data_IF_086824319941
#
_entry.id   IF_086824319941
#
_cell.length_a   1.000
_cell.length_b   1.000
_cell.length_c   1.000
_cell.angle_alpha   90.00
_cell.angle_beta   90.00
_cell.angle_gamma   90.00
#
_symmetry.space_group_name_H-M   'P 1'
#
loop_
_entity.id
_entity.type
_entity.pdbx_description
1 polymer ?
#
# COMPACT_ATOMS: atom_id res chain seq x y z
N UNK A 1 -16.99 39.03 -40.55
CA UNK A 1 -16.30 38.43 -40.23
C UNK A 1 -15.34 38.70 -38.93
N UNK A 2 -15.67 38.09 -37.93
CA UNK A 2 -15.35 38.59 -36.20
C UNK A 2 -15.48 37.05 -35.93
N UNK A 3 -14.41 36.83 -35.42
CA UNK A 3 -14.20 35.11 -34.55
C UNK A 3 -14.31 35.77 -33.11
N UNK A 4 -15.50 34.52 -32.76
CA UNK A 4 -15.49 34.92 -31.18
C UNK A 4 -14.45 33.95 -30.33
N UNK A 5 -13.71 34.44 -29.66
CA UNK A 5 -12.77 33.50 -28.96
C UNK A 5 -13.83 32.98 -27.58
N UNK A 6 -13.37 31.74 -27.73
CA UNK A 6 -14.01 30.80 -26.77
C UNK A 6 -12.94 31.13 -25.25
N UNK A 7 -13.15 31.94 -24.07
CA UNK A 7 -12.48 31.92 -23.15
C UNK A 7 -13.07 31.04 -22.98
N UNK A 8 -12.01 29.29 -22.44
CA UNK A 8 -12.46 28.38 -21.49
C UNK A 8 -12.32 29.39 -19.56
N UNK A 9 -13.33 28.82 -19.52
CA UNK A 9 -13.67 29.23 -18.09
C UNK A 9 -12.71 28.40 -17.07
N UNK A 10 -12.32 29.29 -16.23
CA UNK A 10 -11.06 28.80 -15.26
C UNK A 10 -11.71 27.06 -14.59
N UNK A 11 -11.04 26.09 -13.93
CA UNK A 11 -11.29 25.00 -13.71
C UNK A 11 -11.53 25.38 -12.31
N UNK A 12 -12.94 24.82 -11.74
CA UNK A 12 -13.55 24.93 -10.40
C UNK A 12 -12.15 23.65 -9.45
N UNK A 13 -12.19 24.18 -8.25
CA UNK A 13 -11.54 23.77 -7.26
C UNK A 13 -11.88 22.06 -6.89
N UNK A 14 -13.08 21.42 -7.64
CA UNK A 14 -12.83 19.93 -7.61
C UNK A 14 -12.66 19.30 -8.47
N UNK A 15 -11.70 20.06 -9.93
CA UNK A 15 -10.93 19.95 -10.88
C UNK A 15 -9.79 19.94 -10.53
N UNK A 16 -8.98 20.83 -9.94
CA UNK A 16 -7.93 20.38 -9.63
C UNK A 16 -7.45 19.74 -8.64
N UNK A 17 -8.27 19.13 -7.88
CA UNK A 17 -8.44 17.99 -6.70
C UNK A 17 -8.21 16.73 -7.60
N UNK A 18 -8.88 16.50 -8.94
CA UNK A 18 -8.61 14.82 -9.80
C UNK A 18 -6.65 15.41 -10.18
N UNK A 19 -6.44 16.22 -10.34
CA UNK A 19 -5.49 17.06 -11.14
C UNK A 19 -3.66 16.32 -10.42
N UNK A 20 -4.14 16.70 -8.61
CA UNK A 20 -2.99 16.24 -7.55
C UNK A 20 -2.68 15.14 -7.30
N UNK A 21 -3.76 14.01 -7.78
CA UNK A 21 -4.19 12.98 -7.25
C UNK A 21 -3.96 12.84 -5.72
N UNK A 22 -3.69 14.05 -4.78
CA UNK A 22 -3.72 13.94 -3.32
C UNK A 22 -5.50 13.27 -2.89
N UNK A 23 -4.78 12.39 -2.07
CA UNK A 23 -6.22 11.95 -1.44
C UNK A 23 -6.98 12.58 -0.40
N UNK A 24 -8.25 12.99 -0.46
CA UNK A 24 -9.13 13.22 0.84
C UNK A 24 -8.36 13.27 2.01
N UNK A 25 -8.33 12.23 2.34
CA UNK A 25 -7.71 11.87 3.64
C UNK A 25 -6.25 12.63 3.57
N UNK A 26 -5.29 12.37 2.66
CA UNK A 26 -4.03 13.07 2.68
C UNK A 26 -4.04 14.69 2.96
N UNK A 27 -4.97 15.47 2.43
CA UNK A 27 -5.12 16.46 2.52
C UNK A 27 -5.64 17.14 3.87
N UNK A 28 -6.63 16.50 4.53
CA UNK A 28 -7.25 16.46 5.62
C UNK A 28 -5.85 15.72 7.35
N UNK A 29 -4.96 15.14 6.19
CA UNK A 29 -3.75 14.93 7.26
C UNK A 29 -3.04 16.23 7.22
N UNK A 30 -2.79 16.50 5.88
CA UNK A 30 -1.41 17.53 6.22
C UNK A 30 -2.02 18.83 7.15
N UNK A 31 -3.49 19.06 7.10
CA UNK A 31 -3.78 19.89 8.00
C UNK A 31 -3.43 19.53 9.38
N UNK A 32 -3.24 18.07 9.78
CA UNK A 32 -2.02 18.03 10.96
C UNK A 32 -1.16 18.42 10.96
N UNK A 33 -0.26 19.12 10.28
CA UNK A 33 1.13 19.76 10.53
C UNK A 33 1.09 21.00 11.54
N UNK A 34 -0.27 21.83 11.72
CA UNK A 34 -0.14 22.59 12.22
C UNK A 34 0.52 23.44 13.58
N UNK A 35 1.02 22.63 14.04
CA UNK A 35 1.64 22.77 15.35
C UNK A 35 3.42 22.69 15.39
N UNK A 36 3.60 22.58 14.32
CA UNK A 36 4.93 22.59 13.70
C UNK A 36 5.56 23.54 12.47
N UNK A 37 6.37 24.38 12.59
CA UNK A 37 7.16 25.17 11.88
C UNK A 37 7.92 24.80 10.67
N UNK A 38 8.02 25.53 9.85
CA UNK A 38 8.90 24.78 8.22
C UNK A 38 10.11 24.28 9.07
N UNK A 39 10.98 24.98 9.92
CA UNK A 39 12.17 24.37 9.72
C UNK A 39 12.25 22.97 10.79
N UNK A 40 11.34 23.03 11.57
CA UNK A 40 10.85 21.79 12.10
C UNK A 40 10.62 20.44 10.79
N UNK A 41 9.53 20.64 10.24
CA UNK A 41 9.47 19.98 9.13
C UNK A 41 10.62 19.58 8.25
N UNK A 42 11.09 20.51 7.88
CA UNK A 42 12.80 20.16 7.27
C UNK A 42 13.52 19.40 7.81
N UNK A 43 13.35 19.86 9.20
CA UNK A 43 14.71 18.95 9.97
C UNK A 43 14.45 17.09 10.11
N UNK A 44 12.63 17.44 10.21
CA UNK A 44 12.03 15.79 10.11
C UNK A 44 12.37 14.79 8.86
N UNK A 45 12.04 15.80 7.97
CA UNK A 45 12.23 15.28 6.78
C UNK A 45 13.46 14.85 5.98
N UNK A 46 14.68 15.29 6.59
CA UNK A 46 16.34 14.93 6.19
C UNK A 46 15.96 14.26 7.09
N UNK A 47 15.68 13.93 8.63
CA UNK A 47 16.22 12.58 9.07
C UNK A 47 15.88 11.46 8.78
N UNK A 48 14.60 11.56 8.55
CA UNK A 48 13.54 10.87 7.96
C UNK A 48 14.11 10.22 6.32
N UNK A 49 14.57 11.09 5.28
CA UNK A 49 15.40 11.13 4.24
C UNK A 49 16.57 9.93 4.63
N UNK A 50 17.28 9.97 5.95
CA UNK A 50 19.00 9.47 6.30
C UNK A 50 17.95 8.18 6.47
N UNK A 51 16.98 7.85 7.17
CA UNK A 51 16.72 6.81 7.69
C UNK A 51 16.71 5.94 6.33
N UNK A 52 15.43 6.55 5.48
CA UNK A 52 14.89 5.29 4.59
C UNK A 52 16.29 5.15 3.40
N UNK A 53 17.47 6.13 3.46
CA UNK A 53 18.03 5.49 2.53
C UNK A 53 19.30 4.73 3.17
N UNK A 54 19.21 4.82 4.52
CA UNK A 54 19.74 3.49 5.77
C UNK A 54 19.48 1.90 5.18
N UNK A 55 18.08 2.01 5.74
CA UNK A 55 16.90 0.99 5.94
C UNK A 55 16.81 0.38 4.42
N UNK A 56 17.19 1.41 3.47
CA UNK A 56 16.97 0.60 1.93
C UNK A 56 18.13 -0.07 1.10
N UNK A 57 19.56 0.05 1.99
CA UNK A 57 19.98 -0.78 1.89
C UNK A 57 19.84 -1.98 2.19
N UNK A 58 18.95 -2.36 2.71
CA UNK A 58 19.13 -3.36 3.42
C UNK A 58 17.68 -4.47 2.39
N UNK A 59 17.43 -3.51 1.70
CA UNK A 59 16.34 -3.86 0.70
C UNK A 59 16.43 -5.38 -0.41
N UNK A 60 16.13 -6.61 -0.14
CA UNK A 60 16.42 -7.60 -0.68
C UNK A 60 14.93 -7.82 -2.30
N UNK A 61 15.59 -7.64 -3.87
CA UNK A 61 14.48 -7.38 -4.81
C UNK A 61 14.59 -8.68 -5.78
N UNK A 62 15.07 -9.97 -4.71
CA UNK A 62 14.79 -11.33 -5.86
C UNK A 62 14.73 -11.83 -4.60
N UNK A 63 14.03 -13.09 -5.01
CA UNK A 63 13.55 -14.20 -4.48
C UNK A 63 14.45 -14.99 -3.18
N UNK A 64 14.14 -14.86 -1.93
CA UNK A 64 14.78 -15.07 -0.73
C UNK A 64 13.74 -15.62 0.59
N UNK A 65 12.86 -16.85 0.16
CA UNK A 65 11.41 -17.38 0.35
C UNK A 65 11.99 -18.61 1.33
N UNK A 66 10.94 -18.57 2.47
CA UNK A 66 10.79 -20.10 2.82
C UNK A 66 9.49 -20.53 2.01
N UNK A 67 9.30 -20.45 0.93
CA UNK A 67 8.24 -21.23 0.18
C UNK A 67 8.91 -21.06 -1.37
N UNK A 68 8.24 -22.21 -2.06
CA UNK A 68 8.30 -22.44 -3.99
C UNK A 68 7.72 -21.49 -4.33
N UNK A 69 7.99 -20.54 -5.29
CA UNK A 69 7.39 -19.57 -6.09
C UNK A 69 6.55 -20.24 -7.31
N UNK A 70 6.94 -21.52 -7.76
CA UNK A 70 6.82 -22.35 -8.59
C UNK A 70 5.68 -23.32 -7.71
N UNK A 71 5.32 -23.34 -6.81
CA UNK A 71 4.42 -24.97 -6.07
C UNK A 71 4.05 -23.94 -4.73
N UNK A 72 3.28 -22.90 -5.02
CA UNK A 72 2.80 -21.84 -4.15
C UNK A 72 1.41 -23.07 -3.09
N UNK A 73 1.01 -24.13 -3.88
CA UNK A 73 -0.20 -24.24 -3.41
C UNK A 73 0.44 -25.67 -2.32
N UNK A 74 1.69 -26.33 -2.49
CA UNK A 74 1.96 -27.14 -1.52
C UNK A 74 2.89 -26.38 -0.54
N UNK A 75 3.83 -25.39 -0.95
CA UNK A 75 4.55 -24.67 0.03
C UNK A 75 4.17 -23.44 0.84
N UNK A 76 3.38 -22.94 0.18
CA UNK A 76 3.20 -21.16 1.10
C UNK A 76 1.86 -22.17 2.17
N UNK A 77 2.07 -21.22 2.91
CA UNK A 77 0.99 -22.18 4.27
C UNK A 77 0.12 -20.53 4.47
N UNK A 78 0.85 -19.97 4.94
CA UNK A 78 0.10 -18.09 5.26
C UNK A 78 0.70 -17.17 4.55
N UNK A 79 -0.28 -16.52 4.47
CA UNK A 79 -0.45 -14.86 3.57
C UNK A 79 -0.98 -14.07 4.73
N UNK A 80 0.00 -13.03 4.78
CA UNK A 80 -0.51 -11.88 6.08
C UNK A 80 -1.13 -11.16 4.85
N UNK A 81 -1.76 -9.90 5.56
CA UNK A 81 -2.29 -8.94 5.07
C UNK A 81 -2.37 -7.67 6.32
N UNK A 82 -2.07 -6.62 5.66
CA UNK A 82 -2.29 -5.34 6.87
C UNK A 82 -2.89 -4.30 5.74
N UNK A 83 -3.04 -3.65 7.06
CA UNK A 83 -3.80 -2.30 6.73
C UNK A 83 -3.75 -1.30 8.02
N UNK A 84 -4.36 0.04 7.69
CA UNK A 84 -4.52 1.03 8.51
C UNK A 84 -5.19 2.04 8.06
N UNK A 85 -6.35 1.79 8.50
CA UNK A 85 -8.08 2.39 8.24
C UNK A 85 -8.25 3.82 9.00
N UNK A 86 -8.15 5.20 8.58
CA UNK A 86 -8.46 6.01 9.23
C UNK A 86 -9.63 6.77 9.84
N UNK A 87 -9.83 7.12 10.97
CA UNK A 87 -11.46 7.45 11.55
C UNK A 87 -12.02 8.82 10.18
N UNK A 88 -12.99 8.66 10.02
CA UNK A 88 -13.04 10.27 8.42
C UNK A 88 -13.07 11.29 9.58
N UNK A 89 -13.50 11.37 10.67
CA UNK A 89 -13.90 12.42 11.47
C UNK A 89 -12.74 13.29 11.89
N UNK A 90 -11.80 12.03 12.34
CA UNK A 90 -10.22 12.62 13.53
C UNK A 90 -8.94 11.72 12.20
N UNK A 91 -8.19 12.19 11.29
CA UNK A 91 -7.86 11.45 10.77
C UNK A 91 -6.46 11.32 11.87
N UNK A 92 -6.27 11.99 13.34
CA UNK A 92 -5.30 11.41 13.80
C UNK A 92 -5.72 9.70 14.39
N UNK A 93 -6.53 9.53 14.42
CA UNK A 93 -7.20 8.41 15.10
C UNK A 93 -7.26 6.96 14.14
N UNK A 94 -6.45 5.89 13.86
CA UNK A 94 -6.50 5.05 12.59
C UNK A 94 -6.97 3.74 13.56
N UNK A 95 -7.25 2.47 13.13
CA UNK A 95 -7.13 1.15 12.94
C UNK A 95 -5.94 0.40 12.22
N UNK A 96 -5.20 0.05 12.98
CA UNK A 96 -3.87 -0.97 12.07
C UNK A 96 -4.83 -2.82 12.52
N UNK A 97 -4.38 -3.00 11.54
CA UNK A 97 -5.18 -4.18 11.47
C UNK A 97 -3.96 -5.47 10.48
N UNK A 98 -4.05 -6.84 11.75
CA UNK A 98 -3.08 -7.73 11.01
C UNK A 98 -3.86 -8.57 10.69
N UNK A 99 -4.23 -9.24 10.04
CA UNK A 99 -4.65 -10.72 9.79
C UNK A 99 -3.92 -11.67 8.71
N UNK A 100 -3.79 -13.04 9.44
CA UNK A 100 -3.30 -14.29 8.69
C UNK A 100 -4.23 -15.24 7.99
N UNK A 101 -4.12 -15.47 6.66
CA UNK A 101 -4.76 -16.01 6.32
C UNK A 101 -4.00 -17.76 5.92
N UNK A 102 -4.76 -19.00 6.26
CA UNK A 102 -3.76 -20.03 5.34
C UNK A 102 -4.59 -20.11 4.25
N UNK A 103 -3.15 -20.78 3.48
CA UNK A 103 -3.37 -21.19 1.97
C UNK A 103 -2.84 -22.44 1.88
N UNK A 104 -3.73 -23.03 0.97
CA UNK A 104 -4.26 -22.67 -0.10
C UNK A 104 -5.80 -21.87 0.20
N UNK A 105 -6.44 -22.51 1.24
CA UNK A 105 -7.72 -22.20 1.58
C UNK A 105 -8.23 -20.86 1.92
N UNK A 106 -7.53 -20.00 1.86
CA UNK A 106 -7.52 -18.23 2.05
C UNK A 106 -8.66 -18.13 3.32
N UNK A 107 -8.65 -18.76 4.27
CA UNK A 107 -9.30 -18.89 5.71
C UNK A 107 -8.42 -17.98 6.77
N UNK A 108 -9.01 -16.92 7.11
CA UNK A 108 -8.16 -16.32 8.26
C UNK A 108 -7.84 -17.25 9.56
N UNK A 109 -7.06 -17.28 10.06
CA UNK A 109 -7.04 -17.79 10.97
C UNK A 109 -5.72 -17.46 12.32
N UNK A 110 -5.70 -15.90 12.17
CA UNK A 110 -5.42 -15.18 12.78
C UNK A 110 -5.83 -13.70 12.43
N UNK A 111 -6.12 -12.73 13.49
CA UNK A 111 -6.70 -11.51 13.51
C UNK A 111 -5.92 -10.96 14.75
N UNK A 112 -5.36 -9.41 14.30
CA UNK A 112 -5.29 -8.83 15.23
C UNK A 112 -5.47 -7.17 15.24
N UNK A 113 -5.86 -6.00 15.92
CA UNK A 113 -5.90 -5.25 15.74
C UNK A 113 -5.91 -3.75 16.74
N UNK A 114 -5.07 -3.01 16.75
CA UNK A 114 -4.69 -2.43 17.44
C UNK A 114 -5.30 -0.85 17.01
N UNK A 115 -5.98 -0.42 18.18
CA UNK A 115 -6.23 1.01 17.66
C UNK A 115 -5.20 1.75 18.06
N UNK A 116 -4.53 3.24 17.13
CA UNK A 116 -3.39 3.79 17.31
C UNK A 116 -3.80 5.14 16.96
N UNK A 117 -3.31 6.36 17.67
CA UNK A 117 -3.18 7.34 17.51
C UNK A 117 -1.86 8.13 16.30
N UNK A 118 -1.84 8.83 15.56
CA UNK A 118 -0.72 8.83 14.42
C UNK A 118 0.05 10.27 15.44
N UNK A 119 1.22 10.16 16.07
CA UNK A 119 2.24 10.96 16.32
C UNK A 119 2.92 11.84 15.48
N UNK A 120 3.11 11.24 14.31
CA UNK A 120 4.11 11.72 13.14
C UNK A 120 3.40 12.46 12.45
N UNK A 121 3.98 14.01 11.91
CA UNK A 121 3.33 14.43 11.00
C UNK A 121 2.96 13.97 9.59
N UNK A 122 2.23 14.57 8.71
CA UNK A 122 1.91 13.63 7.40
C UNK A 122 2.80 14.46 6.27
N UNK A 123 4.06 14.03 5.70
CA UNK A 123 4.70 14.67 5.16
C UNK A 123 4.42 13.23 3.38
N UNK A 124 4.49 14.19 2.42
CA UNK A 124 4.15 13.59 1.05
C UNK A 124 5.71 11.92 0.70
N UNK A 125 5.46 11.15 0.48
CA UNK A 125 7.07 10.23 0.97
C UNK A 125 7.22 9.85 2.14
N UNK A 126 7.12 10.47 2.82
CA UNK A 126 6.93 9.05 4.40
C UNK A 126 6.19 8.69 5.42
N UNK A 127 4.81 7.91 4.52
CA UNK A 127 3.71 7.67 5.33
C UNK A 127 4.50 6.57 5.93
N UNK A 128 5.07 5.35 5.90
CA UNK A 128 5.47 4.12 6.05
C UNK A 128 6.24 5.15 7.98
N UNK A 129 7.02 6.28 7.66
CA UNK A 129 6.72 6.12 9.64
C UNK A 129 5.93 6.50 10.48
N UNK A 130 4.56 6.79 10.11
CA UNK A 130 3.56 7.09 10.61
C UNK A 130 2.71 5.23 11.09
N UNK A 131 3.00 4.68 10.00
CA UNK A 131 2.19 3.24 9.91
C UNK A 131 3.07 1.66 10.45
N UNK A 132 4.66 2.03 10.22
CA UNK A 132 5.20 1.04 10.35
C UNK A 132 5.31 0.39 11.53
N UNK A 133 5.99 1.49 12.78
CA UNK A 133 5.50 1.15 14.12
C UNK A 133 4.78 0.61 14.95
N UNK A 134 3.62 1.27 14.13
CA UNK A 134 2.38 -0.11 14.35
C UNK A 134 1.95 -1.42 13.65
N UNK A 135 2.49 -1.33 12.86
CA UNK A 135 2.66 -2.57 12.10
C UNK A 135 3.57 -3.84 12.70
N UNK A 136 4.79 -3.23 12.88
CA UNK A 136 5.79 -3.94 13.22
C UNK A 136 5.57 -4.31 15.31
N UNK A 137 4.94 -3.71 15.91
CA UNK A 137 4.54 -4.35 17.03
C UNK A 137 3.66 -5.28 16.86
N UNK A 138 2.65 -5.40 15.77
CA UNK A 138 1.67 -6.25 15.80
C UNK A 138 2.59 -7.51 15.68
N UNK A 139 3.12 -7.76 14.53
CA UNK A 139 4.12 -8.53 13.91
C UNK A 139 5.03 -9.17 14.71
N UNK A 140 5.51 -8.18 15.90
CA UNK A 140 6.38 -8.98 16.82
C UNK A 140 5.38 -9.63 17.85
N UNK A 141 4.00 -9.54 18.32
CA UNK A 141 3.74 -9.99 19.33
C UNK A 141 2.86 -10.73 19.03
N UNK A 142 2.88 -11.22 17.23
CA UNK A 142 1.94 -12.16 16.66
C UNK A 142 3.52 -13.27 16.73
N UNK A 143 5.19 -13.10 16.83
CA UNK A 143 6.17 -13.72 16.82
C UNK A 143 6.21 -14.73 18.56
N UNK A 144 5.58 -13.13 19.05
CA UNK A 144 5.95 -13.63 20.74
C UNK A 144 4.36 -15.06 20.85
N UNK A 145 3.13 -14.83 20.94
CA UNK A 145 2.28 -15.37 21.15
C UNK A 145 1.60 -16.32 20.65
N UNK A 146 1.93 -16.17 19.07
CA UNK A 146 1.06 -17.25 17.69
C UNK A 146 2.23 -17.58 17.41
N UNK A 147 3.24 -17.90 17.33
CA UNK A 147 4.38 -18.18 16.60
C UNK A 147 3.93 -19.38 14.85
N UNK A 148 3.05 -20.08 15.74
CA UNK A 148 2.75 -20.53 14.66
C UNK A 148 1.63 -20.67 13.35
N UNK A 149 1.82 -18.96 13.64
CA UNK A 149 0.65 -18.40 12.22
C UNK A 149 1.41 -17.46 12.12
N UNK A 150 3.05 -17.27 12.01
CA UNK A 150 3.84 -16.24 11.32
C UNK A 150 3.74 -16.50 9.88
N UNK A 151 3.22 -15.25 8.88
CA UNK A 151 3.16 -15.83 7.42
C UNK A 151 4.35 -15.81 6.84
N UNK A 152 4.25 -16.15 5.96
CA UNK A 152 6.10 -16.50 4.63
C UNK A 152 5.69 -15.39 4.12
N UNK A 153 4.80 -14.47 3.80
CA UNK A 153 5.19 -13.62 2.65
C UNK A 153 3.72 -12.24 3.31
N UNK A 154 3.71 -11.38 3.25
CA UNK A 154 2.89 -10.37 3.84
C UNK A 154 2.47 -9.20 2.84
N UNK A 155 1.16 -9.50 2.32
CA UNK A 155 0.54 -7.91 1.12
C UNK A 155 -0.39 -7.08 2.11
N UNK A 156 0.26 -5.66 1.53
CA UNK A 156 0.37 -4.46 2.43
C UNK A 156 -0.13 -3.64 0.74
N UNK A 157 -1.41 -2.71 1.92
CA UNK A 157 -2.42 -1.91 1.10
C UNK A 157 -1.54 -0.89 0.59
N UNK A 158 -0.42 -0.54 -0.31
CA UNK A 158 0.69 0.49 -0.41
C UNK A 158 1.60 -0.03 -1.25
N UNK A 159 2.62 0.93 -1.46
CA UNK A 159 3.74 0.68 -2.57
C UNK A 159 4.48 0.24 -1.52
N UNK A 160 5.88 -0.63 -2.30
CA UNK A 160 7.08 -1.21 -1.92
C UNK A 160 8.11 -0.17 -2.53
N UNK A 161 8.84 -0.40 -4.25
CA UNK A 161 9.81 0.16 -4.70
C UNK A 161 9.06 1.19 -5.90
N UNK A 162 7.91 0.94 -6.02
CA UNK A 162 6.89 1.68 -6.35
C UNK A 162 6.64 2.98 -5.91
N UNK A 163 7.58 3.85 -5.89
CA UNK A 163 7.54 4.69 -4.92
C UNK A 163 9.02 6.03 -5.42
N UNK A 164 8.96 7.39 -4.86
CA UNK A 164 9.45 8.25 -5.57
C UNK A 164 11.33 8.02 -4.94
N UNK A 165 11.24 7.61 -3.68
CA UNK A 165 12.47 7.13 -3.03
C UNK A 165 12.72 5.82 -3.38
N UNK A 166 11.95 4.94 -3.84
CA UNK A 166 12.05 3.29 -4.33
C UNK A 166 12.24 2.48 -3.16
N UNK A 167 11.60 2.95 -1.84
CA UNK A 167 11.32 2.53 -0.43
C UNK A 167 10.04 2.63 0.06
N UNK A 168 8.97 2.70 -0.42
CA UNK A 168 7.26 2.74 0.47
C UNK A 168 7.21 1.73 1.98
N UNK A 169 6.22 2.33 1.76
CA UNK A 169 5.71 1.72 3.27
C UNK A 169 5.84 0.23 3.26
N UNK A 170 5.44 -0.91 2.10
CA UNK A 170 5.76 -2.56 2.29
C UNK A 170 7.56 -2.96 1.90
N UNK A 171 8.15 -2.29 1.47
CA UNK A 171 9.56 -1.92 1.59
C UNK A 171 9.92 -1.84 2.92
N UNK A 172 9.51 -0.74 4.03
CA UNK A 172 10.18 -0.65 5.10
C UNK A 172 9.79 -1.43 6.22
N UNK A 173 8.08 -1.94 6.08
CA UNK A 173 7.69 -2.71 6.58
C UNK A 173 8.86 -4.21 6.83
N UNK A 174 8.85 -4.73 5.52
CA UNK A 174 9.36 -5.99 4.98
C UNK A 174 10.68 -6.10 5.29
N UNK A 175 11.75 -4.49 5.17
CA UNK A 175 12.63 -4.35 5.99
C UNK A 175 12.97 -4.75 7.45
N UNK A 176 12.16 -3.87 8.20
CA UNK A 176 12.40 -3.98 9.52
C UNK A 176 11.91 -5.40 10.12
N UNK A 177 10.91 -5.95 9.86
CA UNK A 177 10.23 -7.16 9.80
C UNK A 177 11.37 -8.18 9.64
N UNK A 178 12.10 -8.11 8.73
CA UNK A 178 12.62 -9.27 8.00
C UNK A 178 11.57 -10.04 7.38
N UNK A 179 10.10 -10.51 6.75
CA UNK A 179 9.60 -11.06 5.80
C UNK A 179 9.07 -10.80 4.59
N UNK A 180 8.98 -11.62 3.45
CA UNK A 180 9.10 -11.25 2.03
C UNK A 180 7.53 -10.01 2.26
N UNK A 181 7.74 -8.81 1.88
CA UNK A 181 6.98 -8.33 1.72
C UNK A 181 6.50 -7.46 0.08
N UNK A 182 5.22 -7.49 -0.36
CA UNK A 182 4.60 -7.12 -1.62
C UNK A 182 3.78 -5.95 -1.54
N UNK A 183 3.87 -4.77 -1.72
CA UNK A 183 3.19 -3.71 -2.27
C UNK A 183 1.99 -3.83 -3.32
N UNK A 184 0.17 -3.57 -2.65
CA UNK A 184 -0.23 -3.85 -3.79
C UNK A 184 -1.89 -2.55 -3.37
N UNK A 185 -0.67 -1.50 -4.18
CA UNK A 185 -1.83 -0.59 -4.40
C UNK A 185 -2.72 -0.36 -5.05
N UNK A 186 -3.90 0.59 -5.13
CA UNK A 186 -4.93 0.80 -5.43
C UNK A 186 -5.08 2.03 -6.44
N UNK A 187 -4.35 3.02 -6.76
CA UNK A 187 -3.90 4.22 -7.48
C UNK A 187 -2.61 3.95 -7.69
N UNK A 188 -2.16 4.59 -9.11
CA UNK A 188 -0.94 4.80 -9.57
C UNK A 188 -0.27 6.10 -8.37
N UNK A 189 0.93 5.89 -8.30
CA UNK A 189 1.86 6.39 -7.60
C UNK A 189 2.86 7.21 -8.98
N UNK A 190 2.66 8.26 -9.10
CA UNK A 190 3.79 8.99 -10.41
C UNK A 190 5.07 9.10 -9.58
N UNK A 191 5.93 8.47 -10.56
CA UNK A 191 7.17 8.36 -10.14
C UNK A 191 8.17 7.60 -11.72
N UNK A 192 8.94 8.33 -11.77
CA UNK A 192 9.66 8.14 -12.90
C UNK A 192 9.02 8.06 -14.29
N UNK A 193 8.88 9.72 -14.59
CA UNK A 193 7.52 9.92 -15.53
C UNK A 193 6.54 8.77 -15.82
N UNK A 194 6.19 8.00 -14.81
CA UNK A 194 5.24 6.76 -15.41
C UNK A 194 3.79 7.44 -14.86
N UNK A 195 2.98 7.98 -15.53
CA UNK A 195 1.56 8.53 -16.02
C UNK A 195 0.63 8.02 -16.23
N UNK A 196 -0.50 8.17 -15.83
CA UNK A 196 -2.23 7.75 -16.11
C UNK A 196 -2.23 7.71 -17.53
N UNK A 197 -1.59 8.17 -18.99
CA UNK A 197 -1.83 8.26 -19.29
C UNK A 197 -0.84 6.91 -20.55
N UNK A 198 0.48 6.78 -20.14
CA UNK A 198 1.33 5.72 -20.19
C UNK A 198 0.57 4.55 -19.31
N UNK A 199 -0.09 4.33 -18.49
CA UNK A 199 -0.91 2.99 -18.21
C UNK A 199 -2.44 2.98 -18.47
N UNK A 200 -2.80 4.26 -19.31
CA UNK A 200 -3.78 3.55 -19.88
C UNK A 200 -3.84 2.78 -21.07
N UNK A 201 -2.59 2.95 -22.05
CA UNK A 201 -2.73 2.73 -22.78
C UNK A 201 -1.79 1.14 -22.79
N UNK A 202 -1.20 1.17 -21.61
CA UNK A 202 -0.45 -0.62 -20.89
C UNK A 202 -1.94 -1.42 -21.05
N UNK A 203 -2.48 -0.87 -19.86
CA UNK A 203 -4.02 -1.60 -19.33
C UNK A 203 -5.09 -1.89 -20.95
N UNK A 204 -4.86 -1.03 -21.92
CA UNK A 204 -5.74 -1.35 -23.21
C UNK A 204 -5.18 -2.03 -23.90
N UNK A 205 -3.36 -2.02 -23.61
CA UNK A 205 -3.04 -2.92 -24.72
C UNK A 205 -2.55 -4.69 -24.13
N UNK A 206 -2.55 -4.66 -22.79
CA UNK A 206 -2.28 -6.21 -22.02
C UNK A 206 -2.61 -6.41 -21.70
N UNK A 207 -3.72 -5.58 -20.71
CA UNK A 207 -4.60 -6.13 -19.60
C UNK A 207 -5.99 -6.57 -19.80
N UNK A 208 -6.33 -7.87 -20.90
CA UNK A 208 -7.97 -8.38 -21.34
C UNK A 208 -8.51 -9.37 -20.73
N UNK A 209 -6.85 -10.69 -19.92
CA UNK A 209 -7.92 -11.67 -18.98
C UNK A 209 -7.44 -11.05 -17.16
N UNK A 210 -8.01 -12.09 -16.40
CA UNK A 210 -7.66 -12.32 -15.16
C UNK A 210 -6.07 -12.81 -15.15
N UNK A 211 -5.50 -11.88 -14.71
CA UNK A 211 -3.84 -12.35 -14.22
C UNK A 211 -3.03 -11.43 -15.03
N UNK A 212 -3.38 -10.47 -16.63
CA UNK A 212 -2.72 -10.17 -17.05
C UNK A 212 -2.21 -9.01 -16.48
N UNK A 213 -0.49 -8.71 -17.04
CA UNK A 213 0.38 -7.60 -16.17
C UNK A 213 1.10 -7.10 -17.11
N UNK A 214 1.76 -5.90 -17.04
CA UNK A 214 2.15 -5.32 -17.85
C UNK A 214 3.27 -4.15 -16.61
N UNK A 215 5.03 -4.40 -17.07
CA UNK A 215 5.58 -3.80 -16.50
C UNK A 215 5.53 -2.55 -16.27
N UNK A 216 5.63 -1.80 -15.15
CA UNK A 216 5.66 0.11 -15.22
C UNK A 216 7.17 0.17 -15.23
N UNK A 217 7.85 0.56 -16.58
CA UNK A 217 9.14 1.05 -16.44
C UNK A 217 9.06 2.49 -16.34
N UNK A 218 10.00 3.44 -15.75
CA UNK A 218 9.81 5.15 -15.78
C UNK A 218 11.16 5.02 -16.73
N UNK A 219 11.27 6.03 -16.96
CA UNK A 219 12.08 7.08 -17.91
C UNK A 219 13.56 6.18 -17.58
N UNK A 220 14.06 6.33 -16.57
CA UNK A 220 15.35 5.60 -15.84
C UNK A 220 15.64 4.35 -16.56
N UNK A 221 14.56 3.61 -17.46
CA UNK A 221 14.26 2.26 -17.64
C UNK A 221 14.22 1.71 -16.12
N UNK A 222 14.48 1.44 -15.54
CA UNK A 222 13.91 0.71 -14.20
C UNK A 222 12.37 0.14 -14.06
N UNK A 223 12.08 -1.02 -14.26
CA UNK A 223 10.76 -1.63 -13.42
C UNK A 223 11.00 -1.18 -11.97
N UNK A 224 9.37 -0.40 -12.29
CA UNK A 224 8.87 0.14 -10.12
C UNK A 224 8.28 -0.84 -9.93
N UNK A 225 7.28 -1.64 -10.99
CA UNK A 225 6.44 -2.98 -10.67
C UNK A 225 5.37 -3.38 -11.74
N UNK A 226 4.57 -3.60 -11.54
CA UNK A 226 3.22 -4.20 -12.96
C UNK A 226 2.15 -3.29 -12.81
N UNK A 227 1.65 -2.89 -13.76
CA UNK A 227 0.04 -2.91 -13.25
C UNK A 227 -0.74 -4.27 -13.92
N UNK A 228 -1.92 -4.39 -12.74
CA UNK A 228 -2.08 -6.20 -13.12
C UNK A 228 -3.74 -5.99 -13.32
N UNK A 229 -4.10 -6.76 -13.89
CA UNK A 229 -5.86 -7.28 -13.88
C UNK A 229 -6.01 -8.31 -13.02
N UNK A 230 -6.82 -8.54 -11.91
CA UNK A 230 -7.20 -9.20 -10.38
C UNK A 230 -8.39 -9.88 -10.99
N UNK A 231 -9.14 -9.62 -12.07
CA UNK A 231 -10.51 -10.13 -12.08
C UNK A 231 -10.72 -10.12 -13.69
N UNK A 232 -11.89 -11.08 -14.48
CA UNK A 232 -11.90 -10.59 -15.70
C UNK A 232 -12.68 -9.40 -16.18
N UNK A 233 -13.22 -8.90 -15.18
CA UNK A 233 -14.28 -7.18 -15.50
C UNK A 233 -14.25 -6.36 -14.75
N UNK A 234 -12.45 -6.17 -14.12
CA UNK A 234 -12.87 -4.95 -14.17
C UNK A 234 -12.00 -3.71 -14.55
N UNK A 235 -12.62 -2.32 -14.32
CA UNK A 235 -11.97 -0.90 -14.80
C UNK A 235 -11.26 -0.80 -14.41
N UNK A 236 -10.27 -1.11 -12.94
CA UNK A 236 -9.50 -0.47 -12.59
C UNK A 236 -8.35 -1.53 -12.32
N UNK A 237 -7.37 -1.10 -12.31
CA UNK A 237 -6.07 -2.22 -12.08
C UNK A 237 -5.50 -2.49 -10.81
N UNK A 238 -4.63 -2.95 -10.45
CA UNK A 238 -4.09 -3.04 -9.28
C UNK A 238 -2.72 -2.53 -9.33
N UNK A 239 -1.78 -2.20 -8.56
CA UNK A 239 -0.63 -1.57 -8.93
C UNK A 239 0.66 -2.58 -7.81
N UNK A 240 1.31 -3.16 -8.66
CA UNK A 240 2.15 -4.63 -7.73
C UNK A 240 3.35 -4.01 -7.83
N UNK A 241 3.96 -3.77 -6.56
CA UNK A 241 5.34 -3.60 -6.49
C UNK A 241 6.45 -4.45 -5.48
N UNK A 242 7.81 -4.80 -5.17
CA UNK A 242 8.56 -5.69 -5.00
C UNK A 242 8.22 -4.88 -3.29
N UNK A 243 7.97 -5.27 -2.19
CA UNK A 243 8.10 -5.03 -0.84
C UNK A 243 9.70 -5.37 -0.30
N UNK A 244 9.71 -6.33 -0.27
CA UNK A 244 11.17 -6.92 0.49
C UNK A 244 11.40 -8.09 0.34
N UNK A 245 12.10 -8.93 -0.15
CA UNK A 245 12.68 -10.82 -0.07
C UNK A 245 11.86 -11.37 -0.79
N UNK A 246 11.46 -10.78 -2.25
CA UNK A 246 10.62 -11.54 -3.08
C UNK A 246 10.94 -10.54 -4.20
N UNK A 247 11.40 -11.61 -5.64
CA UNK A 247 11.16 -11.39 -6.81
C UNK A 247 9.56 -10.41 -7.46
N UNK A 248 9.26 -9.55 -8.50
CA UNK A 248 8.59 -8.82 -9.01
C UNK A 248 7.39 -10.48 -9.85
N UNK A 249 8.40 -11.47 -10.28
CA UNK A 249 7.50 -12.58 -10.59
C UNK A 249 6.46 -12.77 -9.88
N UNK A 250 7.29 -13.33 -8.34
CA UNK A 250 6.90 -14.01 -7.38
C UNK A 250 5.51 -13.26 -6.51
N UNK A 251 6.04 -11.90 -6.46
CA UNK A 251 4.69 -11.03 -6.08
C UNK A 251 3.57 -11.20 -6.98
N UNK A 252 3.92 -11.33 -8.10
CA UNK A 252 2.54 -11.45 -9.15
C UNK A 252 1.88 -12.55 -9.39
N UNK A 253 2.65 -13.82 -8.60
CA UNK A 253 1.88 -14.90 -8.47
C UNK A 253 1.44 -15.26 -7.09
N UNK A 254 1.71 -14.64 -6.10
CA UNK A 254 1.12 -14.56 -4.76
C UNK A 254 -0.04 -13.61 -4.89
N UNK A 255 0.12 -12.85 -5.59
CA UNK A 255 -1.28 -11.32 -5.79
C UNK A 255 -2.34 -12.59 -6.31
N UNK A 256 -2.29 -12.53 -7.82
CA UNK A 256 -3.27 -13.59 -8.52
C UNK A 256 -3.59 -14.75 -7.35
N UNK A 257 -2.62 -15.40 -7.04
CA UNK A 257 -3.09 -17.08 -6.18
C UNK A 257 -4.01 -16.56 -5.33
N UNK A 258 -4.42 -14.83 -4.69
CA UNK A 258 -4.72 -14.73 -3.44
C UNK A 258 -5.86 -13.69 -3.84
N UNK A 259 -6.14 -13.36 -4.98
CA UNK A 259 -6.87 -12.68 -5.66
C UNK A 259 -8.40 -13.53 -5.55
N UNK A 260 -9.21 -13.50 -5.27
CA UNK A 260 -10.33 -13.84 -5.06
C UNK A 260 -11.77 -13.29 -5.39
N UNK A 261 -11.40 -12.05 -4.62
CA UNK A 261 -12.26 -10.68 -5.15
C UNK A 261 -11.51 -9.87 -6.02
N UNK A 262 -11.49 -8.26 -6.36
CA UNK A 262 -10.56 -7.25 -6.82
C UNK A 262 -9.45 -7.73 -6.13
N UNK A 263 -9.29 -6.70 -4.82
CA UNK A 263 -8.57 -6.69 -3.65
C UNK A 263 -7.81 -8.25 -3.37
N UNK A 264 -6.64 -8.55 -3.14
CA UNK A 264 -6.49 -9.69 -2.84
C UNK A 264 -6.59 -10.08 -0.85
N UNK A 265 -7.11 -11.08 -0.83
CA UNK A 265 -7.60 -11.73 0.17
C UNK A 265 -7.43 -11.16 1.53
N UNK A 266 -6.00 -11.47 1.77
CA UNK A 266 -5.52 -10.83 3.06
C UNK A 266 -5.62 -8.97 3.05
N UNK A 267 -5.38 -8.65 2.34
CA UNK A 267 -5.72 -6.74 2.03
C UNK A 267 -7.47 -7.00 2.44
N UNK A 268 -7.88 -7.64 1.23
CA UNK A 268 -9.53 -7.03 1.66
C UNK A 268 -10.40 -7.72 2.86
N UNK A 269 -9.49 -8.61 4.02
CA UNK A 269 -10.25 -9.07 5.13
C UNK A 269 -9.64 -7.86 6.37
N UNK A 270 -8.37 -7.31 6.02
CA UNK A 270 -7.54 -6.51 6.77
C UNK A 270 -8.56 -4.92 7.03
N UNK A 271 -8.61 -4.62 5.64
CA UNK A 271 -9.60 -3.34 5.04
C UNK A 271 -11.09 -3.41 5.85
N UNK A 272 -11.65 -5.34 5.76
CA UNK A 272 -13.56 -4.79 6.06
C UNK A 272 -13.45 -5.08 7.23
N UNK A 273 -12.19 -5.37 8.12
CA UNK A 273 -12.28 -5.38 9.76
C UNK A 273 -12.38 -4.51 10.34
N UNK A 274 -11.14 -3.60 9.73
CA UNK A 274 -10.23 -2.47 10.41
C UNK A 274 -12.17 -1.08 10.13
N UNK A 275 -12.80 -1.72 9.39
CA UNK A 275 -13.58 -0.55 8.82
C UNK A 275 -14.55 -0.88 9.77
N UNK A 276 -14.98 -2.17 9.94
CA UNK A 276 -16.13 -2.44 10.89
C UNK A 276 -16.07 -1.84 12.52
N UNK A 277 -14.57 -1.42 12.51
CA UNK A 277 -13.97 -1.28 14.53
C UNK A 277 -14.88 0.26 14.20
N UNK A 278 -13.86 1.17 13.27
CA UNK A 278 -14.25 2.48 13.44
C UNK A 278 -15.63 2.69 13.48
N UNK A 279 -16.59 2.03 12.46
CA UNK A 279 -18.25 2.33 12.64
C UNK A 279 -18.63 1.72 14.05
N UNK A 280 -18.32 1.16 14.65
CA UNK A 280 -18.88 -0.01 15.73
C UNK A 280 -18.29 1.53 16.89
N UNK A 281 -17.12 1.91 16.90
CA UNK A 281 -17.15 3.22 17.58
C UNK A 281 -17.98 4.57 17.28
N UNK A 282 -17.73 4.83 16.61
CA UNK A 282 -18.72 6.05 15.95
C UNK A 282 -19.99 5.77 16.19
N UNK A 283 -21.01 4.73 16.25
CA UNK A 283 -22.33 4.45 16.69
C UNK A 283 -22.18 4.40 18.32
N UNK A 284 -20.39 4.21 18.97
CA UNK A 284 -21.11 3.68 20.45
C UNK A 284 -20.58 5.27 21.49
N UNK A 285 -20.20 6.61 20.55
CA UNK A 285 -20.13 7.67 20.20
C UNK A 285 -21.02 8.25 20.40
N UNK A 286 -22.23 8.07 19.13
CA UNK A 286 -23.50 8.88 19.00
C UNK A 286 -24.17 8.23 20.05
N UNK A 287 -24.56 7.69 20.62
CA UNK A 287 -25.09 6.85 22.11
C UNK A 287 -25.12 7.13 23.17
N UNK A 288 -24.17 8.34 23.16
CA UNK A 288 -23.52 8.74 25.01
C UNK A 288 -24.45 10.61 24.77
#
# INVERSE_FOLDING_TARGET
MSTRAELSAPLTCRDQEAEDGIDSEQLLMATMNQDLTEDELNHIKKQWSLEQDELKKQLIVHDDLDFDPDDLDTTLKFVGGVDISFDKENPVNAIASLIVLSFPDLKVVYEKYDRVTMQHPYIPGFLAFREVPHLENMIHELRQNCPQFIPQVILVDGNGILHQRGFGLASHLGVVVNIPTVGVAKKLLYVDDITRDTVKELVQKHLKAKGDYAKLIGKSGIAHGVVFQPIQKTGRPLFISIGHRISLESCIKVVLKTCIHKNPEPIRQADLRSRRMIEAQAAWKSNQ
#
